data_IF_105895813026
#
_entry.id   IF_105895813026
#
_cell.length_a   1.000
_cell.length_b   1.000
_cell.length_c   1.000
_cell.angle_alpha   90.00
_cell.angle_beta   90.00
_cell.angle_gamma   90.00
#
_symmetry.space_group_name_H-M   'P 1'
#
loop_
_entity.id
_entity.type
_entity.pdbx_description
1 polymer ?
#
# COMPACT_ATOMS: atom_id res chain seq x y z
N UNK A 1 -31.71 12.42 15.26
CA UNK A 1 -31.73 11.38 14.45
C UNK A 1 -32.40 10.20 14.32
N UNK A 2 -33.19 10.05 12.79
CA UNK A 2 -34.24 9.49 12.55
C UNK A 2 -34.16 7.79 12.85
N UNK A 3 -34.28 7.25 13.74
CA UNK A 3 -34.43 5.40 13.48
C UNK A 3 -34.31 5.28 11.85
N UNK A 4 -35.02 5.65 10.84
CA UNK A 4 -34.62 5.18 9.47
C UNK A 4 -33.13 5.17 9.28
N UNK A 5 -32.37 6.20 9.73
CA UNK A 5 -30.91 7.38 8.98
C UNK A 5 -30.27 5.96 10.20
N UNK A 6 -30.32 5.40 10.90
CA UNK A 6 -29.56 4.82 11.90
C UNK A 6 -29.75 3.20 11.04
N UNK A 7 -30.62 2.77 10.52
CA UNK A 7 -30.74 1.17 10.01
C UNK A 7 -29.43 1.62 8.78
N UNK A 8 -29.77 2.76 8.00
CA UNK A 8 -29.51 2.17 6.37
C UNK A 8 -28.35 2.89 6.82
N UNK A 9 -27.99 3.10 7.63
CA UNK A 9 -25.83 3.58 8.28
C UNK A 9 -25.24 2.45 8.46
N UNK A 10 -25.67 1.90 9.45
CA UNK A 10 -25.71 0.19 9.89
C UNK A 10 -25.54 -0.59 8.16
N UNK A 11 -26.53 -1.17 7.58
CA UNK A 11 -26.60 -1.69 6.16
C UNK A 11 -25.37 -1.16 5.60
N UNK A 12 -25.01 0.03 5.28
CA UNK A 12 -24.02 0.96 4.43
C UNK A 12 -22.76 0.52 5.12
N UNK A 13 -22.54 0.45 6.61
CA UNK A 13 -21.17 -0.43 7.59
C UNK A 13 -21.17 -1.58 7.53
N UNK A 14 -22.07 -2.17 7.17
CA UNK A 14 -21.94 -3.97 7.35
C UNK A 14 -21.50 -4.36 5.63
N UNK A 15 -22.06 -3.44 4.47
CA UNK A 15 -21.58 -3.70 3.18
C UNK A 15 -20.24 -3.34 3.10
N UNK A 16 -20.10 -2.04 3.51
CA UNK A 16 -18.64 -1.49 3.76
C UNK A 16 -17.14 -2.19 3.90
N UNK A 17 -17.99 -3.23 5.37
CA UNK A 17 -16.71 -3.91 6.25
C UNK A 17 -16.74 -5.26 5.65
N UNK A 18 -17.44 -5.73 4.11
CA UNK A 18 -17.23 -7.31 3.87
C UNK A 18 -15.96 -7.47 3.30
N UNK A 19 -15.03 -8.20 3.45
CA UNK A 19 -14.07 -8.86 2.84
C UNK A 19 -14.10 -8.72 1.36
N UNK A 20 -15.44 -9.60 0.80
CA UNK A 20 -15.33 -9.82 -0.40
C UNK A 20 -15.36 -8.30 -1.19
N UNK A 21 -16.23 -7.45 -0.78
CA UNK A 21 -16.57 -5.93 -1.15
C UNK A 21 -15.06 -5.59 -1.68
N UNK A 22 -13.86 -5.50 -0.59
CA UNK A 22 -12.60 -4.95 -0.47
C UNK A 22 -12.03 -6.00 -1.98
N UNK A 23 -11.69 -7.05 -1.47
CA UNK A 23 -11.40 -8.19 -2.71
C UNK A 23 -11.89 -8.21 -3.96
N UNK A 24 -13.29 -7.64 -4.37
CA UNK A 24 -13.72 -7.44 -5.61
C UNK A 24 -12.88 -5.60 -6.21
N UNK A 25 -13.12 -5.01 -5.45
CA UNK A 25 -12.59 -3.97 -5.80
C UNK A 25 -11.28 -3.57 -5.82
N UNK A 26 -10.51 -4.59 -4.72
CA UNK A 26 -8.84 -4.94 -5.53
C UNK A 26 -8.83 -5.45 -6.55
N UNK A 27 -9.79 -6.33 -7.17
CA UNK A 27 -9.50 -7.08 -8.58
C UNK A 27 -9.97 -5.74 -9.36
N UNK A 28 -10.79 -4.98 -9.71
CA UNK A 28 -11.53 -3.92 -10.46
C UNK A 28 -10.24 -2.99 -10.80
N UNK A 29 -9.71 -2.61 -9.49
CA UNK A 29 -8.67 -1.37 -9.32
C UNK A 29 -7.48 -2.11 -10.53
N UNK A 30 -7.29 -3.29 -9.97
CA UNK A 30 -6.08 -3.98 -10.80
C UNK A 30 -6.13 -3.95 -12.03
N UNK A 31 -7.10 -4.37 -12.64
CA UNK A 31 -7.79 -4.37 -14.07
C UNK A 31 -7.84 -3.03 -15.08
N UNK A 32 -8.10 -2.27 -14.01
CA UNK A 32 -8.35 -1.09 -14.34
C UNK A 32 -7.04 0.02 -14.48
N UNK A 33 -5.93 -0.80 -13.90
CA UNK A 33 -4.49 -0.01 -13.69
C UNK A 33 -3.68 -0.51 -14.69
N UNK A 34 -4.04 -1.83 -15.07
CA UNK A 34 -3.64 -2.68 -16.29
C UNK A 34 -3.66 -2.06 -17.83
N UNK A 35 -5.34 -1.81 -17.56
CA UNK A 35 -5.61 -1.20 -18.65
C UNK A 35 -5.18 0.40 -18.98
N UNK A 36 -5.25 1.01 -18.05
CA UNK A 36 -4.64 2.69 -18.26
C UNK A 36 -3.56 2.95 -18.30
N UNK A 37 -2.44 1.34 -17.86
CA UNK A 37 -0.73 1.31 -18.65
C UNK A 37 -0.54 0.91 -19.39
N UNK A 38 -1.56 0.29 -20.18
CA UNK A 38 -1.28 0.12 -21.94
C UNK A 38 -1.01 1.38 -22.74
N UNK A 39 -1.35 2.43 -22.28
CA UNK A 39 -1.72 3.85 -22.54
C UNK A 39 -0.63 4.84 -22.18
N UNK A 40 0.21 5.22 -23.19
CA UNK A 40 0.87 6.81 -22.66
C UNK A 40 0.34 8.31 -21.86
N UNK A 41 0.45 7.57 -20.40
CA UNK A 41 -0.28 8.62 -19.62
C UNK A 41 0.09 10.17 -20.18
N UNK A 42 -0.25 11.12 -20.69
CA UNK A 42 -0.26 12.36 -19.93
C UNK A 42 0.44 12.76 -18.61
N UNK A 43 1.11 13.44 -18.45
CA UNK A 43 1.54 14.37 -17.57
C UNK A 43 0.84 15.58 -17.05
N UNK A 44 1.04 15.98 -16.14
CA UNK A 44 0.40 17.60 -15.67
C UNK A 44 1.24 18.41 -16.48
N UNK A 45 2.75 17.96 -16.03
CA UNK A 45 4.12 19.18 -16.41
C UNK A 45 3.68 19.37 -18.45
N UNK A 46 3.92 18.10 -18.57
CA UNK A 46 3.58 18.02 -20.04
C UNK A 46 2.35 18.95 -20.56
N UNK A 47 1.29 18.61 -19.83
CA UNK A 47 0.57 19.48 -20.35
C UNK A 47 0.32 20.92 -20.10
N UNK A 48 0.97 21.18 -19.28
CA UNK A 48 0.97 22.65 -19.11
C UNK A 48 2.00 23.80 -20.14
N UNK A 49 2.77 22.79 -20.92
CA UNK A 49 3.81 23.15 -21.81
C UNK A 49 3.07 23.32 -23.12
N UNK A 50 2.36 24.25 -23.68
CA UNK A 50 2.54 24.33 -25.18
C UNK A 50 2.99 23.52 -26.30
N UNK A 51 4.72 23.99 -26.02
CA UNK A 51 5.48 23.38 -27.06
C UNK A 51 5.11 21.64 -26.66
N UNK A 52 5.80 21.64 -25.49
CA UNK A 52 5.62 19.89 -25.31
C UNK A 52 4.36 18.72 -25.54
N UNK A 53 3.31 19.35 -25.22
CA UNK A 53 2.13 19.07 -25.30
C UNK A 53 1.65 18.63 -26.96
N UNK A 54 2.47 19.81 -27.83
CA UNK A 54 2.48 19.76 -28.95
C UNK A 54 2.97 18.63 -29.94
N UNK A 55 4.25 18.34 -29.12
CA UNK A 55 5.18 17.21 -29.54
C UNK A 55 4.65 15.76 -28.75
N UNK A 56 4.06 15.57 -27.48
CA UNK A 56 3.48 14.44 -27.52
C UNK A 56 2.47 14.23 -27.83
N UNK A 57 1.45 15.09 -28.72
CA UNK A 57 0.22 14.74 -29.55
C UNK A 57 0.69 14.47 -31.00
N UNK A 58 1.76 14.80 -31.27
CA UNK A 58 2.09 14.21 -32.75
C UNK A 58 2.70 13.21 -32.88
N UNK A 59 3.44 12.45 -31.31
CA UNK A 59 4.38 11.60 -31.45
C UNK A 59 2.81 10.76 -31.39
N UNK A 60 2.27 10.99 -30.63
CA UNK A 60 0.57 10.07 -30.16
C UNK A 60 -0.31 9.51 -31.32
N UNK A 61 -0.42 10.59 -32.35
CA UNK A 61 -0.86 10.74 -33.88
C UNK A 61 -0.07 10.18 -34.96
N UNK A 62 1.08 10.15 -34.59
CA UNK A 62 2.21 8.54 -35.34
C UNK A 62 1.60 7.65 -34.88
N UNK A 63 1.62 7.48 -33.43
CA UNK A 63 1.22 6.00 -33.04
C UNK A 63 -0.28 5.36 -33.34
N UNK A 64 -1.03 6.14 -32.79
CA UNK A 64 -2.28 6.02 -33.40
C UNK A 64 -3.17 6.42 -33.91
N UNK A 65 -3.20 7.01 -35.23
CA UNK A 65 -3.53 7.96 -36.20
C UNK A 65 -4.61 8.12 -35.88
N UNK A 66 -6.10 7.76 -36.86
CA UNK A 66 -7.64 8.18 -36.70
C UNK A 66 -7.82 8.04 -35.52
N UNK A 67 -7.31 6.46 -34.58
CA UNK A 67 -7.57 6.54 -32.88
C UNK A 67 -7.22 7.66 -32.46
N UNK A 68 -6.47 8.23 -32.43
CA UNK A 68 -5.83 9.27 -31.39
C UNK A 68 -7.37 10.29 -31.12
N UNK A 69 -8.22 10.94 -31.82
CA UNK A 69 -9.34 11.61 -31.79
C UNK A 69 -10.25 10.53 -30.21
N UNK A 70 -10.57 9.48 -30.69
CA UNK A 70 -11.71 8.58 -30.19
C UNK A 70 -11.17 9.03 -28.96
N UNK A 71 -9.69 7.79 -28.71
CA UNK A 71 -8.83 7.89 -27.49
C UNK A 71 -8.63 9.44 -26.69
N UNK A 72 -8.60 10.42 -27.00
CA UNK A 72 -8.27 11.64 -26.23
C UNK A 72 -10.03 11.55 -25.40
N UNK A 73 -11.18 11.54 -26.77
CA UNK A 73 -12.39 11.87 -26.03
C UNK A 73 -13.02 10.95 -25.38
N UNK A 74 -12.15 9.98 -25.06
CA UNK A 74 -12.70 8.40 -23.81
C UNK A 74 -12.06 8.90 -22.63
N UNK A 75 -10.38 10.02 -22.90
CA UNK A 75 -9.84 10.02 -21.72
C UNK A 75 -8.98 8.94 -21.67
N UNK A 76 -8.31 8.51 -22.68
CA UNK A 76 -7.53 7.27 -22.07
C UNK A 76 -6.05 7.36 -21.62
N UNK A 77 -5.66 8.93 -22.11
CA UNK A 77 -4.46 9.31 -21.82
C UNK A 77 -4.44 10.43 -20.48
N UNK A 78 -5.62 10.29 -19.63
CA UNK A 78 -5.74 11.13 -18.32
C UNK A 78 -6.50 9.75 -17.35
N UNK A 79 -6.21 8.74 -18.00
CA UNK A 79 -6.67 7.66 -17.12
C UNK A 79 -6.76 7.38 -15.60
N UNK A 80 -5.41 7.29 -15.16
CA UNK A 80 -5.57 7.80 -13.44
C UNK A 80 -5.42 8.75 -12.89
N UNK A 81 -5.95 9.81 -13.95
CA UNK A 81 -6.63 11.57 -12.92
C UNK A 81 -8.02 11.38 -13.59
N UNK A 82 -8.38 10.62 -13.94
CA UNK A 82 -9.82 9.95 -14.08
C UNK A 82 -10.96 9.90 -12.78
N UNK A 83 -11.62 11.03 -12.89
CA UNK A 83 -13.16 10.54 -11.70
C UNK A 83 -13.27 9.08 -11.29
N UNK A 84 -13.74 8.20 -11.99
CA UNK A 84 -13.89 6.30 -12.00
C UNK A 84 -12.37 6.12 -11.76
N UNK A 85 -11.11 6.43 -11.75
CA UNK A 85 -10.20 5.57 -11.35
C UNK A 85 -10.32 6.35 -9.88
N UNK A 86 -10.03 7.54 -9.69
CA UNK A 86 -9.70 7.82 -8.39
C UNK A 86 -10.55 7.94 -7.15
N UNK A 87 -12.32 7.74 -7.23
CA UNK A 87 -13.26 7.56 -6.84
C UNK A 87 -13.25 6.09 -6.56
N UNK A 88 -12.95 5.24 -6.96
CA UNK A 88 -13.16 4.00 -6.84
C UNK A 88 -11.68 3.53 -6.08
N UNK A 89 -10.42 4.22 -6.01
CA UNK A 89 -9.26 3.74 -5.31
C UNK A 89 -9.67 4.78 -3.96
N UNK A 90 -10.41 5.69 -3.62
CA UNK A 90 -10.76 6.57 -2.71
C UNK A 90 -12.09 5.77 -1.59
N UNK A 91 -12.81 5.37 -2.60
CA UNK A 91 -13.68 4.09 -2.08
C UNK A 91 -12.74 2.87 -1.23
N UNK A 92 -11.78 2.67 -2.17
CA UNK A 92 -11.13 1.06 -1.53
C UNK A 92 -9.88 1.61 0.05
N UNK A 93 -9.58 2.74 -0.48
CA UNK A 93 -8.59 3.08 1.06
C UNK A 93 -9.74 3.55 2.14
N UNK A 94 -10.67 4.36 1.91
CA UNK A 94 -11.79 3.92 2.99
C UNK A 94 -12.40 2.91 3.52
N UNK A 95 -12.71 1.85 2.63
CA UNK A 95 -13.74 0.57 3.54
C UNK A 95 -12.61 -0.28 3.62
N UNK A 96 -11.23 0.32 3.15
CA UNK A 96 -9.78 -1.11 3.86
C UNK A 96 -9.26 -0.15 5.42
N UNK A 97 -8.86 1.34 5.29
CA UNK A 97 -8.96 1.81 6.39
C UNK A 97 -10.31 1.28 7.86
N UNK A 98 -11.97 1.43 6.90
CA UNK A 98 -13.02 1.38 7.93
C UNK A 98 -12.37 -0.40 8.75
N UNK A 99 -12.43 -1.39 7.35
CA UNK A 99 -12.25 -2.48 7.63
C UNK A 99 -11.08 -3.05 8.86
N UNK A 100 -10.07 -1.97 8.88
CA UNK A 100 -8.98 -2.34 9.74
C UNK A 100 -9.48 -2.12 11.04
N UNK A 101 -10.13 -0.42 11.40
CA UNK A 101 -10.13 0.12 12.42
C UNK A 101 -11.27 -1.40 13.32
N UNK A 102 -12.57 -1.40 12.79
CA UNK A 102 -13.66 -3.03 12.91
C UNK A 102 -12.49 -4.02 13.36
N UNK A 103 -11.39 -4.40 12.66
CA UNK A 103 -10.87 -5.76 12.80
C UNK A 103 -9.96 -5.48 14.21
N UNK A 104 -9.36 -4.00 14.00
CA UNK A 104 -8.37 -3.76 15.14
C UNK A 104 -8.37 -4.68 16.54
N UNK A 105 -9.81 -4.33 17.32
CA UNK A 105 -10.37 -4.34 18.83
C UNK A 105 -10.26 -6.12 18.64
N UNK A 106 -10.48 -6.99 17.77
CA UNK A 106 -10.72 -8.48 17.85
C UNK A 106 -9.48 -8.95 17.59
N UNK A 107 -8.15 -8.40 16.85
CA UNK A 107 -6.65 -9.01 17.16
C UNK A 107 -6.05 -8.98 17.97
N UNK A 108 -6.32 -7.12 18.68
CA UNK A 108 -5.58 -6.59 19.76
C UNK A 108 -5.99 -7.71 21.07
N UNK A 109 -7.30 -7.57 21.08
CA UNK A 109 -8.38 -8.83 22.28
C UNK A 109 -7.51 -10.12 21.87
N UNK A 110 -7.18 -11.09 20.59
CA UNK A 110 -6.85 -11.78 20.27
C UNK A 110 -5.11 -12.43 20.88
N UNK A 111 -4.63 -11.09 20.69
CA UNK A 111 -2.65 -11.29 20.52
C UNK A 111 -2.54 -10.95 22.16
N UNK A 112 -3.17 -10.35 23.43
CA UNK A 112 -2.88 -9.18 24.72
C UNK A 112 -3.67 -10.03 25.81
N UNK A 113 -5.13 -10.38 25.32
CA UNK A 113 -5.88 -10.69 26.01
C UNK A 113 -6.80 -12.42 25.69
N UNK A 114 -6.37 -12.80 25.30
CA UNK A 114 -6.83 -14.04 24.77
C UNK A 114 -7.34 -15.07 26.34
N UNK A 115 -8.26 -15.67 26.52
CA UNK A 115 -8.50 -16.61 27.25
C UNK A 115 -7.97 -17.77 27.51
N UNK A 116 -7.82 -18.38 28.66
CA UNK A 116 -6.80 -19.41 28.88
C UNK A 116 -7.64 -20.98 28.95
N UNK A 117 -9.34 -20.62 29.47
CA UNK A 117 -10.01 -21.19 29.94
C UNK A 117 -10.57 -21.73 28.55
N UNK A 118 -11.31 -23.01 28.11
CA UNK A 118 -11.81 -23.40 27.05
C UNK A 118 -12.75 -24.68 27.04
N UNK A 119 -13.66 -24.49 26.53
CA UNK A 119 -14.85 -25.39 26.96
C UNK A 119 -14.40 -26.94 26.53
N UNK A 120 -14.64 -27.99 27.67
CA UNK A 120 -15.01 -29.44 26.66
C UNK A 120 -15.14 -29.61 25.18
N UNK A 121 -16.12 -28.69 24.81
CA UNK A 121 -16.82 -28.90 23.30
C UNK A 121 -15.34 -27.79 22.08
N UNK A 122 -14.57 -27.07 22.86
CA UNK A 122 -13.70 -26.64 22.09
C UNK A 122 -12.95 -27.52 21.61
N UNK A 123 -12.16 -28.72 22.48
CA UNK A 123 -11.43 -30.05 22.05
C UNK A 123 -12.23 -31.00 21.01
N UNK A 124 -13.46 -30.81 21.45
CA UNK A 124 -14.54 -31.44 20.04
C UNK A 124 -14.09 -30.85 18.47
N UNK A 125 -14.00 -29.95 18.65
CA UNK A 125 -14.11 -29.38 17.44
C UNK A 125 -12.71 -28.97 17.08
N UNK A 126 -12.00 -29.29 17.71
CA UNK A 126 -10.34 -28.31 17.17
C UNK A 126 -9.96 -29.80 16.33
N UNK A 127 -8.82 -29.31 14.84
CA UNK A 127 -8.40 -29.49 14.44
C UNK A 127 -7.88 -30.73 14.43
N UNK A 128 -6.89 -30.39 15.41
CA UNK A 128 -5.90 -31.62 16.31
C UNK A 128 -6.53 -31.88 17.67
N UNK A 129 -6.54 -32.80 18.28
CA UNK A 129 -7.29 -33.09 19.68
C UNK A 129 -6.73 -34.73 20.20
N UNK A 130 -5.95 -35.22 21.30
CA UNK A 130 -5.77 -36.01 22.17
C UNK A 130 -6.64 -36.29 23.36
N UNK A 131 -6.62 -37.50 23.71
CA UNK A 131 -7.03 -37.52 24.95
C UNK A 131 -6.25 -38.48 25.54
N UNK A 132 -5.50 -37.93 26.49
CA UNK A 132 -4.40 -39.43 27.47
C UNK A 132 -5.02 -39.79 29.23
N UNK A 133 -5.64 -41.10 29.38
CA UNK A 133 -6.04 -41.66 30.07
C UNK A 133 -4.63 -42.03 31.11
N UNK A 134 -3.88 -41.98 31.96
CA UNK A 134 -3.24 -42.23 32.74
C UNK A 134 -3.51 -42.79 33.98
N UNK A 135 -2.54 -43.64 34.39
CA UNK A 135 -2.79 -44.20 35.86
C UNK A 135 -1.64 -43.95 36.55
N UNK A 136 -1.27 -42.74 37.69
CA UNK A 136 -0.58 -42.52 38.50
C UNK A 136 -0.24 -41.11 39.20
N UNK A 137 0.38 -41.22 39.81
CA UNK A 137 0.63 -39.94 41.00
C UNK A 137 1.54 -38.45 40.07
N UNK A 138 2.45 -39.00 39.56
CA UNK A 138 3.20 -38.03 37.98
C UNK A 138 2.22 -36.56 38.21
N UNK A 139 2.46 -35.31 38.40
CA UNK A 139 2.11 -34.11 37.97
C UNK A 139 2.73 -34.38 36.93
N UNK A 140 1.76 -34.06 35.87
CA UNK A 140 2.05 -33.86 34.34
C UNK A 140 1.77 -32.68 33.79
N UNK A 141 1.52 -31.49 34.91
CA UNK A 141 0.89 -30.61 34.55
C UNK A 141 2.77 -30.03 34.46
N UNK A 142 3.25 -30.03 35.59
CA UNK A 142 5.11 -29.51 35.25
C UNK A 142 5.83 -29.68 33.88
N UNK A 143 5.26 -31.31 33.44
CA UNK A 143 5.87 -31.82 32.36
C UNK A 143 5.53 -30.71 31.49
N UNK A 144 4.32 -30.96 30.90
CA UNK A 144 3.49 -30.47 29.87
C UNK A 144 4.02 -28.93 29.98
N UNK A 145 4.25 -28.24 30.69
CA UNK A 145 4.55 -26.87 30.96
C UNK A 145 6.19 -26.62 30.61
N UNK A 146 7.06 -27.44 31.16
CA UNK A 146 8.47 -27.98 30.57
C UNK A 146 8.38 -27.86 28.96
N UNK A 147 8.05 -28.66 28.78
CA UNK A 147 8.10 -29.39 27.45
C UNK A 147 7.77 -28.51 26.77
N UNK A 148 6.45 -27.23 26.88
CA UNK A 148 6.20 -26.56 25.99
C UNK A 148 7.12 -25.37 26.18
N UNK A 149 7.55 -24.44 27.21
CA UNK A 149 8.77 -24.01 27.53
C UNK A 149 9.74 -24.51 26.55
N UNK A 150 10.31 -25.29 26.52
CA UNK A 150 11.48 -25.92 25.98
C UNK A 150 11.72 -25.91 24.21
N UNK A 151 10.18 -25.75 23.70
CA UNK A 151 9.72 -25.92 22.79
C UNK A 151 9.79 -24.46 22.40
N UNK A 152 9.68 -23.57 23.34
CA UNK A 152 9.70 -21.83 22.61
C UNK A 152 8.59 -21.39 22.67
N UNK A 153 7.41 -21.87 23.31
CA UNK A 153 6.19 -21.71 23.74
C UNK A 153 5.92 -20.53 25.42
N UNK A 154 5.42 -19.41 24.89
CA UNK A 154 4.91 -18.86 26.30
C UNK A 154 3.90 -19.54 26.77
N UNK A 155 3.97 -20.01 28.15
CA UNK A 155 3.23 -21.15 28.98
C UNK A 155 2.41 -20.37 29.74
N UNK A 156 1.40 -20.30 29.85
CA UNK A 156 0.14 -19.95 30.90
C UNK A 156 -0.60 -20.70 31.68
N UNK A 157 -1.01 -21.12 32.84
CA UNK A 157 -2.09 -22.26 33.51
C UNK A 157 -3.09 -21.29 34.50
N UNK A 158 -4.27 -21.62 34.28
CA UNK A 158 -5.84 -21.54 35.19
C UNK A 158 -6.36 -22.19 35.64
N UNK A 159 -6.31 -22.42 36.92
CA UNK A 159 -7.44 -23.89 37.30
C UNK A 159 -8.91 -23.10 37.55
N UNK A 160 -9.75 -23.86 36.46
CA UNK A 160 -11.39 -23.39 36.83
C UNK A 160 -12.24 -24.23 37.25
N UNK A 161 -13.02 -24.62 37.99
CA UNK A 161 -13.92 -25.56 38.24
C UNK A 161 -13.18 -26.84 38.57
N UNK A 162 -12.24 -27.14 39.48
CA UNK A 162 -11.08 -27.95 39.88
C UNK A 162 -10.71 -29.06 38.14
N UNK A 163 -10.69 -28.29 37.28
CA UNK A 163 -9.70 -28.62 36.13
C UNK A 163 -8.57 -27.21 36.01
N UNK A 164 -7.64 -27.99 35.71
CA UNK A 164 -6.00 -27.31 35.27
C UNK A 164 -6.23 -27.06 33.89
N UNK A 165 -6.12 -25.72 33.59
CA UNK A 165 -6.26 -25.36 31.61
C UNK A 165 -4.88 -25.12 31.93
N UNK A 166 -3.89 -25.62 30.62
CA UNK A 166 -2.80 -25.38 30.33
C UNK A 166 -2.57 -24.56 28.92
N UNK A 167 -2.05 -23.45 28.79
CA UNK A 167 -2.16 -22.74 27.25
C UNK A 167 -0.38 -22.49 26.71
N UNK A 168 -0.14 -22.96 25.62
CA UNK A 168 0.86 -22.68 25.22
C UNK A 168 0.98 -21.82 23.99
N UNK A 169 1.03 -20.30 23.84
CA UNK A 169 1.13 -19.70 22.95
C UNK A 169 2.64 -19.37 22.36
N UNK A 170 3.02 -19.30 21.01
CA UNK A 170 3.93 -18.99 20.31
C UNK A 170 3.38 -17.74 19.08
N UNK A 171 4.27 -16.38 18.80
CA UNK A 171 4.22 -15.85 17.82
C UNK A 171 2.98 -15.43 17.61
N UNK A 172 2.67 -14.63 18.75
CA UNK A 172 1.23 -14.20 18.99
C UNK A 172 1.06 -13.12 18.32
N UNK A 173 2.19 -12.51 18.47
CA UNK A 173 2.96 -10.58 17.79
C UNK A 173 2.78 -10.73 16.32
N UNK A 174 2.35 -12.20 15.74
CA UNK A 174 2.18 -12.36 14.09
C UNK A 174 0.99 -12.07 13.77
N UNK A 175 0.47 -12.08 14.60
CA UNK A 175 -1.44 -11.45 14.29
C UNK A 175 -1.56 -9.91 14.19
N UNK A 176 -0.86 -9.27 14.51
CA UNK A 176 -0.21 -7.95 14.40
C UNK A 176 0.24 -7.39 13.32
N UNK A 177 0.83 -8.41 12.37
CA UNK A 177 1.49 -8.41 11.35
C UNK A 177 0.51 -7.83 10.19
N UNK A 178 -0.90 -8.60 10.23
CA UNK A 178 -2.05 -8.48 9.96
C UNK A 178 -2.30 -7.13 9.49
N UNK A 179 -2.71 -6.51 10.94
CA UNK A 179 -2.83 -4.51 11.11
C UNK A 179 -2.00 -3.97 10.72
N UNK A 180 -0.74 -4.10 10.82
CA UNK A 180 0.63 -3.34 9.81
C UNK A 180 0.56 -3.60 8.70
N UNK A 181 0.24 -4.70 7.74
CA UNK A 181 0.35 -4.53 6.31
C UNK A 181 -1.05 -4.05 6.01
N UNK A 182 -1.93 -4.10 6.62
CA UNK A 182 -3.38 -3.31 6.15
C UNK A 182 -3.18 -2.11 6.11
N UNK A 183 -2.61 -1.05 7.53
CA UNK A 183 -1.90 0.10 7.77
C UNK A 183 -0.99 0.52 6.92
N UNK A 184 -0.10 -0.47 6.36
CA UNK A 184 0.87 0.37 5.13
C UNK A 184 -0.05 0.27 3.71
N UNK A 185 -0.83 -0.32 3.80
CA UNK A 185 -1.58 -0.05 2.06
C UNK A 185 -2.37 0.68 2.54
N UNK A 186 -3.29 1.37 3.33
CA UNK A 186 -3.58 2.36 3.85
C UNK A 186 -2.84 3.43 3.61
N UNK A 187 -1.91 3.92 4.21
CA UNK A 187 -1.06 4.91 4.42
C UNK A 187 -0.60 4.89 2.76
N UNK A 188 -0.14 3.73 1.93
CA UNK A 188 0.20 3.80 0.83
C UNK A 188 -0.68 4.30 -0.31
N UNK A 189 -1.92 4.42 -0.31
CA UNK A 189 -3.18 4.69 -0.65
C UNK A 189 -3.68 6.00 -0.33
N UNK A 190 -3.42 6.82 1.05
CA UNK A 190 -3.41 8.17 1.18
C UNK A 190 -2.46 8.72 0.71
N UNK A 191 -1.17 8.36 0.80
CA UNK A 191 -0.20 8.93 0.24
C UNK A 191 -0.32 9.49 -1.26
N UNK A 192 -0.50 8.18 -2.39
CA UNK A 192 -0.77 8.87 -3.63
C UNK A 192 -2.11 9.37 -3.33
N UNK A 193 -3.51 9.39 -3.02
CA UNK A 193 -4.25 10.40 -3.17
C UNK A 193 -3.77 11.95 -2.76
N UNK A 194 -2.59 11.88 -1.17
CA UNK A 194 -2.61 13.38 -1.38
C UNK A 194 -1.43 13.79 -2.21
N UNK A 195 -0.23 13.10 -2.77
CA UNK A 195 0.58 13.39 -3.60
C UNK A 195 -0.36 13.45 -4.75
N UNK A 196 -1.24 13.10 -5.59
CA UNK A 196 -2.26 13.51 -6.59
C UNK A 196 -2.78 14.86 -6.30
N UNK A 197 -3.07 15.07 -5.19
CA UNK A 197 -3.68 16.08 -5.42
C UNK A 197 -3.08 17.77 -4.75
N UNK A 198 -1.54 17.33 -4.26
CA UNK A 198 -0.81 18.12 -3.31
C UNK A 198 0.84 18.68 -4.17
N UNK A 199 1.33 17.02 -4.46
CA UNK A 199 2.47 17.23 -5.47
C UNK A 199 2.39 17.88 -6.87
N UNK A 200 3.92 18.86 -6.75
CA UNK A 200 3.88 19.42 -7.58
C UNK A 200 5.18 18.68 -8.71
N UNK A 201 4.99 18.59 -10.08
CA UNK A 201 6.11 17.99 -11.00
C UNK A 201 6.65 18.94 -12.08
N UNK A 202 7.42 19.41 -12.39
CA UNK A 202 8.27 20.08 -13.39
C UNK A 202 9.29 19.22 -13.88
N UNK A 203 9.04 19.97 -15.15
CA UNK A 203 9.87 19.25 -16.57
C UNK A 203 11.17 20.33 -16.56
N UNK A 204 11.64 20.59 -16.68
CA UNK A 204 13.03 21.43 -16.60
C UNK A 204 13.87 21.16 -17.96
N UNK A 205 14.10 22.05 -19.37
CA UNK A 205 15.04 21.13 -20.17
C UNK A 205 16.18 22.26 -19.54
N UNK A 206 17.48 21.36 -19.78
CA UNK A 206 18.67 22.26 -18.73
C UNK A 206 19.59 21.81 -20.58
N UNK A 207 19.42 23.62 -20.98
CA UNK A 207 20.75 23.33 -22.00
C UNK A 207 21.87 23.83 -21.79
N UNK A 208 22.70 23.10 -22.53
CA UNK A 208 23.92 23.21 -22.27
C UNK A 208 24.26 24.84 -22.42
N UNK A 209 25.32 24.81 -21.26
CA UNK A 209 25.76 26.01 -20.99
C UNK A 209 25.31 27.23 -20.59
N UNK A 210 24.00 26.75 -19.97
CA UNK A 210 23.05 27.99 -19.38
C UNK A 210 22.60 27.67 -18.20
N UNK A 211 22.29 28.69 -17.13
CA UNK A 211 22.01 28.17 -15.76
C UNK A 211 20.30 28.59 -16.26
N UNK A 212 19.66 27.29 -15.94
CA UNK A 212 18.11 27.62 -15.77
C UNK A 212 17.57 27.61 -14.22
N UNK A 213 16.63 28.34 -14.18
CA UNK A 213 16.13 29.16 -12.45
C UNK A 213 15.07 27.73 -13.07
N UNK A 214 15.23 26.93 -10.97
CA UNK A 214 13.89 26.59 -10.83
C UNK A 214 12.84 26.99 -10.61
N UNK A 215 11.35 26.82 -11.38
CA UNK A 215 10.01 27.66 -11.04
C UNK A 215 9.67 27.68 -9.53
N UNK A 216 9.69 26.72 -9.01
CA UNK A 216 9.04 26.26 -8.16
C UNK A 216 10.33 26.91 -6.32
N UNK A 217 10.91 26.73 -6.97
CA UNK A 217 12.61 26.81 -5.99
C UNK A 217 13.30 28.85 -6.01
N UNK A 218 12.59 29.54 -5.90
CA UNK A 218 13.00 31.43 -6.50
C UNK A 218 14.50 31.14 -6.43
N UNK A 219 15.32 31.19 -6.99
CA UNK A 219 16.90 31.83 -6.52
C UNK A 219 17.66 30.15 -6.76
N UNK A 220 17.15 29.50 -7.01
CA UNK A 220 17.94 28.24 -7.27
C UNK A 220 17.60 28.10 -8.71
N UNK A 221 19.54 27.70 -9.37
CA UNK A 221 19.10 27.64 -10.16
C UNK A 221 20.30 26.48 -10.72
N UNK A 222 19.98 25.65 -11.82
CA UNK A 222 20.80 24.45 -12.68
C UNK A 222 21.16 24.62 -13.43
N UNK A 223 22.37 23.81 -13.90
CA UNK A 223 23.24 23.89 -14.63
C UNK A 223 23.97 22.19 -14.93
N UNK A 224 23.77 22.37 -16.32
CA UNK A 224 24.30 20.79 -17.37
C UNK A 224 25.78 21.31 -17.11
N UNK A 225 26.75 20.21 -16.50
CA UNK A 225 28.28 20.41 -16.34
C UNK A 225 29.12 19.07 -17.56
N UNK A 226 28.01 18.54 -17.84
CA UNK A 226 28.68 17.67 -19.09
C UNK A 226 27.64 16.01 -19.11
N UNK A 227 27.99 15.57 -19.64
CA UNK A 227 27.52 14.04 -20.20
C UNK A 227 28.13 13.45 -20.74
N UNK A 228 28.41 11.94 -19.77
CA UNK A 228 29.38 10.90 -20.36
C UNK A 228 28.39 9.79 -20.74
N UNK A 229 28.97 9.15 -21.70
CA UNK A 229 27.54 8.05 -22.10
C UNK A 229 28.65 6.74 -22.31
N UNK A 230 28.99 5.53 -21.61
CA UNK A 230 29.91 4.44 -21.38
C UNK A 230 29.62 3.29 -22.30
N UNK A 231 30.22 3.16 -23.35
CA UNK A 231 29.89 1.74 -24.07
C UNK A 231 30.90 0.78 -23.86
N UNK A 232 29.74 -0.10 -24.48
CA UNK A 232 30.76 -1.35 -24.74
C UNK A 232 31.58 -1.42 -25.78
N UNK A 233 32.23 -2.70 -26.08
CA UNK A 233 33.21 -3.16 -27.04
C UNK A 233 32.70 -3.31 -28.72
N UNK A 234 31.11 -3.04 -28.22
CA UNK A 234 30.57 -3.82 -29.37
C UNK A 234 29.55 -2.16 -29.69
N UNK A 235 30.04 -1.49 -29.46
CA UNK A 235 29.64 0.13 -29.27
C UNK A 235 27.64 0.47 -28.94
N UNK A 236 27.21 -0.63 -28.09
CA UNK A 236 26.30 -0.61 -27.69
C UNK A 236 26.61 0.57 -26.67
N UNK A 237 25.34 1.05 -25.21
CA UNK A 237 25.15 1.65 -24.95
C UNK A 237 24.82 1.10 -23.26
N UNK A 238 26.21 1.58 -22.66
CA UNK A 238 26.91 0.42 -21.48
C UNK A 238 25.73 1.78 -19.82
N UNK A 239 26.15 2.55 -19.78
CA UNK A 239 26.11 3.54 -18.96
C UNK A 239 26.09 5.13 -19.61
N UNK A 240 24.78 6.01 -19.23
CA UNK A 240 24.79 7.40 -18.99
C UNK A 240 24.73 8.10 -17.75
N UNK A 241 25.89 9.02 -17.55
CA UNK A 241 26.20 9.99 -16.03
C UNK A 241 25.57 11.09 -17.29
N UNK A 242 24.78 11.98 -16.43
CA UNK A 242 24.61 13.56 -16.09
C UNK A 242 24.91 14.03 -15.36
N UNK A 243 25.72 14.75 -15.65
CA UNK A 243 26.55 15.99 -14.63
C UNK A 243 25.73 17.14 -13.97
N UNK A 244 24.98 17.75 -13.22
CA UNK A 244 24.80 18.71 -13.39
C UNK A 244 24.77 19.52 -11.73
N UNK A 245 25.32 21.16 -11.55
CA UNK A 245 25.66 21.88 -10.70
C UNK A 245 24.13 22.41 -10.52
N UNK A 246 23.75 22.33 -8.71
CA UNK A 246 22.44 23.56 -7.87
C UNK A 246 23.13 24.13 -7.52
N UNK A 247 23.15 25.51 -7.65
CA UNK A 247 23.09 26.75 -6.71
C UNK A 247 22.12 27.31 -6.20
N UNK A 248 22.36 28.08 -5.01
CA UNK A 248 21.23 28.54 -4.34
C UNK A 248 21.12 30.46 -4.77
N UNK A 249 20.53 30.97 -4.18
CA UNK A 249 20.38 32.31 -4.23
C UNK A 249 21.93 33.22 -4.39
N UNK A 250 22.82 32.97 -3.53
CA UNK A 250 24.14 33.21 -3.59
C UNK A 250 25.24 32.93 -4.20
N UNK A 251 24.54 31.90 -5.22
CA UNK A 251 25.25 31.36 -6.42
C UNK A 251 26.72 30.44 -5.65
N UNK A 252 25.84 29.56 -4.22
CA UNK A 252 26.66 28.51 -3.64
C UNK A 252 26.42 27.28 -4.08
N UNK A 253 27.03 26.27 -4.63
CA UNK A 253 26.61 24.99 -4.98
C UNK A 253 25.93 24.08 -3.77
N UNK A 254 24.87 23.58 -3.87
CA UNK A 254 24.13 23.26 -3.15
C UNK A 254 24.62 21.99 -3.15
N UNK A 255 25.12 21.09 -4.59
CA UNK A 255 25.08 19.41 -4.87
C UNK A 255 25.41 20.04 -6.54
N UNK A 256 26.48 19.31 -6.68
CA UNK A 256 27.62 18.86 -7.77
C UNK A 256 27.30 17.15 -8.00
#
# INVERSE_FOLDING_TARGET
MKPMDMQILKRLWHFIVRMDVVSILIVVLFGLAALGSCFPQLSSSTEANPTNFSLWQAQARTRYGALMDILTSVGVFHFFRSPLFLLSLSILAASTLICTLDRWKAVWRQTFHHEISCSDATFQTAPCSARLVRKGEMDLSTVFEKHLEDNGFRVRSKTKHDSLHIRGDRNRIALLATLVSHLGVVLLLLGTILSAAFAWREEIIIESDHWTAIPHHPGTTVQHEGFTIERYPDDSVADYEAKIIITNEIGEIIRG
#
